data_IF_887018977491
#
_entry.id   IF_887018977491
#
_cell.length_a   1.000
_cell.length_b   1.000
_cell.length_c   1.000
_cell.angle_alpha   90.00
_cell.angle_beta   90.00
_cell.angle_gamma   90.00
#
_symmetry.space_group_name_H-M   'P 1'
#
loop_
_entity.id
_entity.type
_entity.pdbx_description
1 polymer ?
#
# COMPACT_ATOMS: atom_id res chain seq x y z
N UNK A 1 33.32 -3.69 61.45
CA UNK A 1 33.99 -3.46 60.01
C UNK A 1 33.37 -3.95 59.06
N UNK A 2 32.67 -4.07 58.47
CA UNK A 2 31.56 -4.68 57.62
C UNK A 2 31.91 -4.73 56.30
N UNK A 3 31.64 -6.38 55.50
CA UNK A 3 32.04 -6.57 54.16
C UNK A 3 30.60 -5.56 53.31
N UNK A 4 31.38 -5.45 52.16
CA UNK A 4 30.29 -5.23 51.42
C UNK A 4 30.45 -5.88 49.82
N UNK A 5 29.35 -7.12 49.53
CA UNK A 5 29.50 -7.78 48.06
C UNK A 5 28.21 -7.25 47.53
N UNK A 6 28.81 -6.81 46.41
CA UNK A 6 28.09 -6.45 45.24
C UNK A 6 26.52 -7.24 44.59
N UNK A 7 25.35 -7.31 44.99
CA UNK A 7 24.45 -8.53 44.22
C UNK A 7 24.25 -7.10 42.87
N UNK A 8 24.35 -8.31 41.59
CA UNK A 8 23.71 -7.34 40.68
C UNK A 8 22.55 -7.87 40.14
N UNK A 9 21.57 -7.45 40.57
CA UNK A 9 19.42 -7.75 40.32
C UNK A 9 19.69 -8.13 39.14
N UNK A 10 19.44 -9.49 39.13
CA UNK A 10 18.82 -9.79 37.79
C UNK A 10 17.20 -9.39 37.79
N UNK A 11 16.79 -8.99 36.20
CA UNK A 11 15.70 -8.92 36.20
C UNK A 11 15.21 -9.75 35.74
N UNK A 12 13.67 -9.31 35.67
CA UNK A 12 12.31 -10.99 36.06
C UNK A 12 12.43 -11.07 34.74
N UNK A 13 12.46 -12.61 34.59
CA UNK A 13 11.42 -13.03 33.11
C UNK A 13 10.20 -12.84 32.96
N UNK A 14 9.63 -12.61 31.74
CA UNK A 14 8.19 -12.34 31.35
C UNK A 14 8.30 -13.97 31.48
N UNK A 15 7.04 -14.79 32.29
CA UNK A 15 6.37 -16.18 31.77
C UNK A 15 6.40 -16.53 30.56
N UNK A 16 6.81 -17.79 30.38
CA UNK A 16 6.56 -18.39 29.22
C UNK A 16 5.37 -19.41 28.78
N UNK A 17 4.11 -18.93 29.31
CA UNK A 17 2.75 -19.65 29.23
C UNK A 17 2.17 -19.87 27.91
N UNK A 18 2.54 -18.59 26.88
CA UNK A 18 1.78 -18.52 25.72
C UNK A 18 2.65 -19.41 24.31
N UNK A 19 4.26 -19.40 24.72
CA UNK A 19 4.81 -20.67 24.07
C UNK A 19 4.87 -21.76 24.29
N UNK A 20 4.36 -22.24 24.79
CA UNK A 20 4.62 -23.92 25.05
C UNK A 20 2.94 -24.36 24.58
N UNK A 21 1.96 -23.35 24.34
CA UNK A 21 0.65 -23.31 23.46
C UNK A 21 0.47 -23.76 22.25
N UNK A 22 1.85 -22.76 21.93
CA UNK A 22 1.69 -22.98 20.18
C UNK A 22 2.85 -24.01 19.68
N UNK A 23 3.87 -24.60 20.66
CA UNK A 23 4.99 -25.81 19.86
C UNK A 23 3.97 -27.15 20.10
N UNK A 24 3.18 -27.43 20.59
CA UNK A 24 1.85 -28.19 20.51
C UNK A 24 0.77 -28.86 19.50
N UNK A 25 0.36 -27.40 19.32
CA UNK A 25 -0.77 -27.58 17.85
C UNK A 25 -0.36 -28.42 17.09
N UNK A 26 -1.03 -30.01 16.40
CA UNK A 26 -1.10 -30.74 15.66
C UNK A 26 -1.92 -30.64 14.40
N UNK A 27 -1.56 -30.59 13.35
CA UNK A 27 -1.74 -29.58 12.02
C UNK A 27 -3.41 -29.78 11.53
N UNK A 28 -3.88 -30.98 12.42
CA UNK A 28 -5.47 -30.52 12.30
C UNK A 28 -5.86 -29.61 13.43
N UNK A 29 -5.53 -29.14 14.27
CA UNK A 29 -6.12 -28.33 14.94
C UNK A 29 -5.79 -26.62 14.73
N UNK A 30 -4.51 -26.35 13.85
CA UNK A 30 -4.17 -25.36 13.71
C UNK A 30 -4.73 -24.96 12.12
N UNK A 31 -5.32 -26.20 11.23
CA UNK A 31 -6.47 -26.29 10.20
C UNK A 31 -7.79 -25.86 11.08
N UNK A 32 -8.43 -26.44 11.77
CA UNK A 32 -9.76 -25.62 12.09
C UNK A 32 -9.29 -24.44 13.09
N UNK A 33 -8.29 -24.13 13.76
CA UNK A 33 -7.89 -22.56 14.36
C UNK A 33 -7.49 -21.56 12.83
N UNK A 34 -7.38 -21.94 11.98
CA UNK A 34 -7.78 -21.43 10.41
C UNK A 34 -8.81 -20.84 10.50
N UNK A 35 -9.55 -22.13 10.47
CA UNK A 35 -10.97 -21.87 9.94
C UNK A 35 -11.80 -21.20 10.84
N UNK A 36 -11.74 -21.18 12.24
CA UNK A 36 -12.30 -20.45 13.29
C UNK A 36 -11.95 -18.88 13.47
N UNK A 37 -10.82 -18.96 13.34
CA UNK A 37 -10.24 -17.34 13.67
C UNK A 37 -10.23 -16.51 12.36
N UNK A 38 -11.50 -16.09 11.75
CA UNK A 38 -11.45 -15.48 11.02
C UNK A 38 -10.67 -14.85 9.65
N UNK A 39 -10.46 -16.15 9.13
CA UNK A 39 -9.84 -16.34 7.71
C UNK A 39 -10.52 -15.66 7.03
N UNK A 40 -10.13 -14.44 6.56
CA UNK A 40 -11.12 -13.49 5.21
C UNK A 40 -10.44 -14.21 4.06
N UNK A 41 -11.88 -13.73 3.05
CA UNK A 41 -11.46 -14.18 1.64
C UNK A 41 -10.33 -14.51 0.73
N UNK A 42 -9.07 -13.77 1.60
CA UNK A 42 -8.20 -14.48 1.04
C UNK A 42 -7.58 -15.94 1.18
N UNK A 43 -8.37 -16.23 2.16
CA UNK A 43 -7.77 -17.75 2.65
C UNK A 43 -8.69 -18.66 1.49
N UNK A 44 -9.43 -18.66 1.07
CA UNK A 44 -10.10 -19.23 0.21
C UNK A 44 -9.14 -19.38 -1.11
N UNK A 45 -8.02 -18.56 -1.36
CA UNK A 45 -7.01 -18.59 -2.20
C UNK A 45 -5.58 -19.70 -2.17
N UNK A 46 -5.75 -20.44 -0.63
CA UNK A 46 -4.86 -21.13 -0.08
C UNK A 46 -5.74 -22.66 -0.30
N UNK A 47 -4.25 -23.52 -0.73
CA UNK A 47 -4.83 -24.64 -1.03
C UNK A 47 -4.15 -25.92 0.20
N UNK A 48 -4.78 -26.92 -0.02
CA UNK A 48 -4.24 -28.06 0.94
C UNK A 48 -2.59 -27.90 0.91
N UNK A 49 -2.20 -27.98 -0.38
CA UNK A 49 -0.30 -28.10 -0.79
C UNK A 49 -0.05 -27.66 -0.17
N UNK A 50 -0.16 -25.93 -0.31
CA UNK A 50 0.23 -24.72 0.23
C UNK A 50 0.22 -24.99 2.04
N UNK A 51 -0.64 -25.22 2.98
CA UNK A 51 -0.74 -26.10 4.09
C UNK A 51 0.18 -27.16 4.49
N UNK A 52 0.40 -27.76 3.53
CA UNK A 52 1.45 -29.30 3.47
C UNK A 52 2.88 -28.53 3.59
N UNK A 53 3.16 -27.60 2.66
CA UNK A 53 4.66 -27.50 2.35
C UNK A 53 4.90 -26.41 3.38
N UNK A 54 4.33 -25.80 4.06
CA UNK A 54 4.60 -24.74 5.19
C UNK A 54 5.40 -25.72 6.59
N UNK A 55 6.23 -25.17 6.97
CA UNK A 55 6.89 -25.28 8.05
C UNK A 55 6.01 -25.25 9.49
N UNK A 56 6.78 -26.04 10.62
CA UNK A 56 5.32 -26.27 11.56
C UNK A 56 5.07 -25.24 12.62
N UNK A 57 5.78 -24.05 12.26
CA UNK A 57 6.30 -22.48 12.95
C UNK A 57 5.83 -21.61 11.87
N UNK A 58 5.53 -21.67 10.69
CA UNK A 58 4.93 -20.38 9.71
C UNK A 58 3.33 -21.37 9.05
N UNK A 59 3.11 -20.04 8.60
CA UNK A 59 1.99 -20.22 7.58
C UNK A 59 2.13 -19.61 6.39
N UNK A 60 0.92 -20.22 5.86
CA UNK A 60 1.12 -19.83 4.18
C UNK A 60 0.42 -18.60 4.00
N UNK A 61 0.43 -17.55 3.26
CA UNK A 61 0.17 -16.46 3.09
C UNK A 61 -0.31 -15.86 1.64
N UNK A 62 -1.66 -15.32 0.85
CA UNK A 62 -0.41 -14.92 -0.21
C UNK A 62 -0.32 -13.23 -0.44
N UNK A 63 1.53 -13.06 -0.73
CA UNK A 63 1.95 -11.74 -0.23
C UNK A 63 1.11 -10.93 -2.03
N UNK A 64 0.56 -11.34 -2.31
CA UNK A 64 0.30 -10.69 -3.94
C UNK A 64 -0.38 -11.06 -5.16
N UNK A 65 -0.83 -10.33 -6.07
CA UNK A 65 -1.57 -10.89 -7.03
C UNK A 65 -0.71 -10.75 -8.53
N UNK A 66 -0.27 -11.69 -9.47
CA UNK A 66 0.57 -10.72 -10.40
C UNK A 66 0.17 -12.31 -11.86
N UNK A 67 0.69 -11.39 -13.18
CA UNK A 67 0.44 -12.18 -14.00
C UNK A 67 2.05 -13.47 -14.27
N UNK A 68 1.04 -14.79 -14.73
CA UNK A 68 2.18 -16.00 -14.69
C UNK A 68 2.47 -15.95 -15.99
N UNK A 69 3.47 -14.86 -16.50
CA UNK A 69 4.00 -15.43 -17.62
C UNK A 69 5.09 -16.51 -17.40
N UNK A 70 4.86 -17.24 -18.27
CA UNK A 70 5.77 -18.59 -18.49
C UNK A 70 6.21 -18.37 -19.63
N UNK A 71 7.37 -19.12 -20.05
CA UNK A 71 7.95 -18.52 -21.73
C UNK A 71 7.47 -19.41 -22.60
N UNK A 72 6.70 -18.14 -23.19
CA UNK A 72 5.24 -18.82 -24.14
C UNK A 72 4.36 -18.25 -24.32
N UNK A 73 3.78 -18.00 -23.38
CA UNK A 73 2.40 -17.66 -22.87
C UNK A 73 2.15 -16.10 -22.32
N UNK A 74 2.01 -15.16 -23.75
CA UNK A 74 2.02 -13.86 -23.65
C UNK A 74 0.46 -13.29 -22.96
N UNK A 75 -0.10 -13.94 -22.55
CA UNK A 75 -1.80 -13.70 -21.91
C UNK A 75 -1.24 -14.25 -20.59
N UNK A 76 -0.73 -15.02 -20.47
CA UNK A 76 -0.32 -15.48 -19.19
C UNK A 76 -1.19 -14.99 -17.87
N UNK A 77 -1.69 -15.86 -16.88
CA UNK A 77 -3.01 -16.54 -16.58
C UNK A 77 -2.92 -15.02 -15.27
N UNK A 78 -3.40 -14.16 -14.60
CA UNK A 78 -3.62 -13.11 -13.45
C UNK A 78 -4.16 -14.57 -12.25
N UNK A 79 -2.93 -14.53 -11.38
CA UNK A 79 -3.59 -15.18 -9.91
C UNK A 79 -2.80 -15.36 -8.92
N UNK A 80 -2.80 -16.14 -7.52
CA UNK A 80 -2.33 -15.67 -6.03
C UNK A 80 -1.35 -15.86 -5.78
N UNK A 81 -0.01 -14.94 -6.06
CA UNK A 81 1.03 -15.34 -5.62
C UNK A 81 1.72 -15.77 -4.36
N UNK A 82 1.87 -17.02 -3.29
CA UNK A 82 2.11 -17.46 -2.26
C UNK A 82 3.56 -17.32 -1.82
N UNK A 83 3.65 -17.22 -0.70
CA UNK A 83 4.87 -17.73 0.51
C UNK A 83 4.46 -18.02 1.45
N UNK A 84 5.36 -18.92 2.86
CA UNK A 84 5.15 -18.72 3.95
C UNK A 84 5.99 -17.51 4.91
N UNK A 85 5.04 -17.19 5.67
CA UNK A 85 5.89 -16.28 7.38
C UNK A 85 5.38 -17.07 8.32
N UNK A 86 6.83 -16.38 9.23
CA UNK A 86 6.57 -17.20 10.75
C UNK A 86 5.08 -17.07 11.43
N UNK A 87 4.58 -17.69 12.33
CA UNK A 87 3.43 -18.10 12.35
C UNK A 87 2.78 -17.54 13.93
N UNK A 88 3.99 -16.77 14.39
CA UNK A 88 4.25 -15.83 15.85
C UNK A 88 3.70 -13.82 15.20
N UNK A 89 4.35 -14.06 14.15
CA UNK A 89 4.55 -12.51 13.80
C UNK A 89 2.64 -12.77 12.59
N UNK A 90 2.79 -13.71 12.11
CA UNK A 90 1.41 -13.58 11.65
C UNK A 90 -0.17 -13.58 12.29
N UNK A 91 0.31 -14.39 13.90
CA UNK A 91 -0.69 -13.70 14.55
C UNK A 91 -0.57 -12.31 15.06
N UNK A 92 0.80 -11.75 15.43
CA UNK A 92 0.23 -10.38 15.83
C UNK A 92 0.42 -9.77 14.87
N UNK A 93 0.47 -9.69 13.59
CA UNK A 93 -0.23 -8.73 12.27
C UNK A 93 -1.59 -8.70 12.48
N UNK A 94 -1.99 -9.87 12.54
CA UNK A 94 -3.77 -9.98 12.90
C UNK A 94 -4.43 -9.43 14.08
N UNK A 95 -3.37 -10.06 15.35
CA UNK A 95 -4.16 -9.25 16.55
C UNK A 95 -4.27 -7.32 16.56
N UNK A 96 -2.93 -7.05 15.30
CA UNK A 96 -2.81 -5.29 15.06
C UNK A 96 -3.90 -4.76 14.34
N UNK A 97 -4.55 -5.51 13.16
CA UNK A 97 -5.53 -5.60 12.30
C UNK A 97 -6.81 -5.37 13.02
N UNK A 98 -6.79 -6.44 14.27
CA UNK A 98 -7.92 -6.28 14.25
C UNK A 98 -8.96 -4.92 15.55
N UNK A 99 -7.27 -5.31 16.17
CA UNK A 99 -7.27 -3.96 17.14
C UNK A 99 -7.41 -2.62 16.78
N UNK A 100 -6.97 -2.59 15.81
CA UNK A 100 -6.80 -0.78 14.43
C UNK A 100 -8.44 -0.73 14.16
N UNK A 101 -9.20 -1.67 13.55
CA UNK A 101 -10.67 -1.96 13.43
C UNK A 101 -11.53 -1.72 14.16
N UNK A 102 -11.19 -2.27 15.43
CA UNK A 102 -12.20 -2.34 16.80
C UNK A 102 -12.25 -1.15 17.70
N UNK A 103 -10.59 -0.40 17.74
CA UNK A 103 -10.51 0.60 18.55
C UNK A 103 -11.42 1.85 17.89
N UNK A 104 -11.46 1.79 16.42
CA UNK A 104 -11.90 3.12 15.96
C UNK A 104 -11.18 4.50 15.86
N UNK A 105 -9.95 4.31 16.34
CA UNK A 105 -9.46 5.58 16.67
C UNK A 105 -9.71 7.17 16.23
N UNK A 106 -9.94 7.10 14.68
CA UNK A 106 -9.78 8.31 14.11
C UNK A 106 -10.93 8.40 14.13
N UNK A 107 -12.53 7.91 14.36
CA UNK A 107 -13.31 8.75 14.94
C UNK A 107 -13.91 9.13 16.36
N UNK A 108 -12.47 8.95 17.07
CA UNK A 108 -12.34 10.05 18.15
C UNK A 108 -12.09 11.58 17.91
N UNK A 109 -12.29 12.53 18.61
CA UNK A 109 -12.16 14.00 18.10
C UNK A 109 -10.22 14.22 18.13
N UNK A 110 -9.78 14.72 17.45
CA UNK A 110 -8.41 15.15 17.37
C UNK A 110 -7.62 14.24 17.08
N UNK A 111 -7.85 12.93 16.82
CA UNK A 111 -7.37 11.83 16.45
C UNK A 111 -7.28 12.26 14.21
N UNK A 112 -5.82 12.64 13.91
CA UNK A 112 -5.95 12.63 12.62
C UNK A 112 -5.47 11.29 11.60
N UNK A 113 -4.66 10.66 12.32
CA UNK A 113 -4.30 9.46 11.48
C UNK A 113 -4.44 8.48 12.52
N UNK A 114 -4.76 7.29 12.20
CA UNK A 114 -3.94 5.89 12.78
C UNK A 114 -3.70 4.43 11.42
N UNK A 115 -2.87 3.75 11.95
CA UNK A 115 -2.42 2.95 11.12
C UNK A 115 -1.93 1.42 11.70
N UNK A 116 -1.72 0.28 10.85
CA UNK A 116 -0.80 -0.90 11.76
C UNK A 116 0.60 -0.56 11.12
N UNK A 117 1.43 -0.80 12.30
CA UNK A 117 2.74 -0.91 11.76
C UNK A 117 3.23 -2.79 12.24
N UNK A 118 3.43 -3.21 10.95
CA UNK A 118 3.47 -4.60 11.10
C UNK A 118 4.92 -5.05 11.99
N UNK A 119 5.54 -5.81 12.72
CA UNK A 119 6.62 -6.48 13.10
C UNK A 119 7.41 -6.60 12.40
N UNK A 120 8.62 -7.01 13.09
CA UNK A 120 9.94 -7.45 12.02
C UNK A 120 9.69 -9.20 12.51
N UNK A 121 10.07 -9.68 11.67
CA UNK A 121 10.33 -11.56 12.02
C UNK A 121 11.13 -11.60 12.83
N UNK A 122 11.03 -12.38 14.08
CA UNK A 122 11.67 -13.00 15.56
C UNK A 122 12.05 -11.33 16.00
N UNK A 123 11.33 -10.24 15.75
CA UNK A 123 11.67 -9.04 16.35
C UNK A 123 10.59 -8.69 17.08
N UNK A 124 10.34 -7.19 16.93
CA UNK A 124 9.14 -6.43 17.45
C UNK A 124 7.83 -6.92 17.03
N UNK A 125 7.03 -6.94 17.82
CA UNK A 125 5.68 -7.29 17.79
C UNK A 125 4.85 -6.45 16.43
N UNK A 126 3.58 -6.62 15.81
CA UNK A 126 3.04 -5.54 15.56
C UNK A 126 2.25 -4.37 16.35
N UNK A 127 1.81 -3.33 15.74
CA UNK A 127 1.34 -2.08 16.76
C UNK A 127 0.27 -1.58 15.81
N UNK A 128 -0.30 -0.57 16.81
CA UNK A 128 -1.51 0.29 16.26
C UNK A 128 -0.19 1.94 16.36
N UNK A 129 -0.01 2.26 15.17
CA UNK A 129 0.21 4.14 15.34
C UNK A 129 -0.90 4.59 15.37
N UNK A 130 -0.63 5.91 16.05
CA UNK A 130 -2.01 6.62 16.01
C UNK A 130 -1.25 8.14 16.22
N UNK A 131 -1.45 9.04 15.18
CA UNK A 131 -1.47 10.70 14.94
C UNK A 131 -2.56 11.13 15.90
N UNK A 132 -2.51 11.81 16.30
CA UNK A 132 -3.25 12.94 17.30
C UNK A 132 -2.36 14.14 18.12
N UNK A 133 -3.62 15.45 18.01
CA UNK A 133 -3.32 16.55 18.59
C UNK A 133 -2.94 16.27 20.08
N UNK A 134 -2.53 17.10 20.27
CA UNK A 134 -2.22 17.64 21.85
C UNK A 134 -3.42 17.66 22.73
N UNK A 135 -3.17 16.66 24.04
CA UNK A 135 -4.65 16.02 25.31
C UNK A 135 -5.68 15.04 25.13
N UNK A 136 -5.51 14.57 23.43
CA UNK A 136 -5.84 13.58 23.12
C UNK A 136 -6.23 12.51 24.14
N UNK A 137 -7.00 11.57 24.77
CA UNK A 137 -6.92 10.91 26.05
C UNK A 137 -6.86 9.17 24.77
N UNK A 138 -6.06 8.69 24.51
CA UNK A 138 -5.56 7.36 24.03
C UNK A 138 -5.14 6.41 24.23
N UNK A 139 -5.74 4.69 24.46
CA UNK A 139 -5.10 3.84 25.55
C UNK A 139 -3.60 3.68 24.90
N UNK A 140 -2.80 3.54 25.56
CA UNK A 140 -1.55 2.53 25.54
C UNK A 140 -1.27 1.87 24.57
N UNK A 141 -2.67 0.61 25.16
CA UNK A 141 -3.10 -1.15 24.78
C UNK A 141 -4.68 -1.01 23.69
N UNK A 142 -4.72 -1.77 22.91
CA UNK A 142 -6.00 -2.64 22.60
C UNK A 142 -6.07 -3.52 22.69
N UNK A 143 -6.00 -5.07 23.54
CA UNK A 143 -5.92 -5.72 24.00
C UNK A 143 -4.95 -5.98 24.46
N UNK A 144 -4.09 -7.03 23.79
CA UNK A 144 -2.77 -7.06 23.77
C UNK A 144 -1.60 -6.56 22.95
N UNK A 145 -2.55 -5.52 22.13
CA UNK A 145 -1.68 -4.89 21.11
C UNK A 145 -1.19 -3.59 21.33
N UNK A 146 -0.03 -3.06 21.25
CA UNK A 146 0.35 -1.73 21.84
C UNK A 146 0.34 -0.48 21.05
N UNK A 147 -0.31 0.69 21.28
CA UNK A 147 -0.84 2.11 20.71
C UNK A 147 0.53 2.78 20.70
N UNK A 148 0.97 3.09 19.62
CA UNK A 148 2.01 4.19 19.30
C UNK A 148 1.50 5.67 19.44
N UNK A 149 1.49 6.44 20.08
CA UNK A 149 1.09 7.98 20.07
C UNK A 149 1.77 8.63 19.21
N UNK A 150 1.95 9.80 18.19
CA UNK A 150 2.34 10.57 17.37
C UNK A 150 1.96 12.06 17.58
N UNK A 151 2.39 12.93 18.92
CA UNK A 151 1.83 13.75 18.71
C UNK A 151 2.33 15.13 17.38
N UNK A 152 0.86 15.83 17.01
CA UNK A 152 1.14 16.24 15.51
C UNK A 152 0.38 17.74 15.79
N UNK A 153 1.04 19.04 15.35
CA UNK A 153 1.31 20.24 15.17
C UNK A 153 0.38 21.12 13.94
N UNK A 154 -0.37 21.43 13.49
CA UNK A 154 -0.98 22.23 12.70
C UNK A 154 0.19 23.13 11.76
N UNK A 155 0.85 22.81 10.83
CA UNK A 155 1.76 23.63 10.09
C UNK A 155 1.40 23.52 8.71
N UNK A 156 1.61 25.07 8.32
CA UNK A 156 0.95 25.03 6.46
C UNK A 156 2.14 25.29 5.59
N UNK A 157 2.85 24.57 4.57
CA UNK A 157 3.83 24.81 3.96
C UNK A 157 2.92 24.81 2.70
N UNK A 158 3.84 25.36 1.04
CA UNK A 158 2.87 25.56 -0.68
C UNK A 158 4.04 25.14 -1.43
N UNK A 159 3.74 24.56 -2.08
CA UNK A 159 4.41 23.96 -3.19
C UNK A 159 5.25 25.19 -3.77
N UNK A 160 5.94 24.85 -4.73
CA UNK A 160 7.38 25.21 -5.94
C UNK A 160 6.94 24.13 -6.95
N UNK A 161 7.30 24.63 -8.06
CA UNK A 161 7.05 23.84 -9.27
C UNK A 161 8.29 24.18 -10.15
N UNK A 162 8.90 22.89 -11.20
CA UNK A 162 9.28 22.66 -12.25
C UNK A 162 9.45 21.16 -12.32
N UNK A 163 9.34 20.53 -13.81
CA UNK A 163 9.38 21.16 -15.26
C UNK A 163 8.83 19.95 -16.17
N UNK A 164 8.72 20.16 -17.51
CA UNK A 164 8.32 19.36 -17.98
C UNK A 164 9.22 18.39 -19.41
N UNK A 165 8.99 17.06 -19.40
CA UNK A 165 9.95 16.42 -20.05
C UNK A 165 9.04 15.37 -20.91
N UNK A 166 9.50 15.53 -22.44
CA UNK A 166 8.67 15.03 -23.71
C UNK A 166 8.37 13.52 -23.28
N UNK A 167 7.52 13.17 -24.25
CA UNK A 167 7.23 11.38 -24.87
C UNK A 167 6.54 12.22 -26.41
N UNK A 168 7.10 10.92 -27.47
CA UNK A 168 6.35 10.66 -28.56
C UNK A 168 4.78 10.17 -28.05
N UNK A 169 3.99 10.27 -29.75
CA UNK A 169 2.65 10.37 -29.68
C UNK A 169 2.50 8.59 -30.55
N UNK A 170 1.04 8.50 -30.65
CA UNK A 170 0.67 7.25 -30.99
C UNK A 170 1.05 5.71 -30.73
N UNK A 171 1.41 6.06 -29.06
CA UNK A 171 2.09 5.14 -28.59
C UNK A 171 1.22 4.25 -27.14
N UNK A 172 1.69 3.29 -26.59
CA UNK A 172 1.02 2.67 -25.28
C UNK A 172 1.59 3.46 -24.54
N UNK A 173 1.37 4.24 -23.07
CA UNK A 173 1.80 5.49 -22.62
C UNK A 173 1.84 4.55 -21.07
N UNK A 174 3.24 4.89 -20.70
CA UNK A 174 3.80 4.23 -19.02
C UNK A 174 3.40 5.31 -18.11
N UNK A 175 3.08 4.66 -16.89
CA UNK A 175 3.16 5.63 -15.56
C UNK A 175 4.16 5.89 -15.76
N UNK A 176 4.36 7.59 -14.41
CA UNK A 176 5.67 7.71 -14.16
C UNK A 176 5.84 8.97 -14.88
N UNK A 177 4.44 9.68 -15.88
CA UNK A 177 4.92 10.73 -17.16
C UNK A 177 4.17 11.70 -16.57
N UNK A 178 4.22 13.48 -17.10
CA UNK A 178 3.10 14.17 -16.14
C UNK A 178 1.86 14.12 -17.28
N UNK A 179 0.68 14.29 -16.81
CA UNK A 179 -0.85 14.55 -16.97
C UNK A 179 -1.40 15.18 -16.29
N UNK A 180 -2.79 15.73 -16.54
CA UNK A 180 -3.62 16.64 -16.38
C UNK A 180 -4.64 16.85 -17.03
N UNK A 181 -5.04 18.62 -16.43
CA UNK A 181 -5.58 18.99 -17.37
C UNK A 181 -5.10 20.82 -17.98
N UNK A 182 -6.18 21.45 -18.23
CA UNK A 182 -4.93 23.08 -18.68
C UNK A 182 -4.69 23.65 -17.48
N UNK A 183 -5.38 23.40 -16.37
CA UNK A 183 -5.38 24.20 -14.77
C UNK A 183 -4.60 23.48 -13.98
N UNK A 184 -3.57 22.15 -13.93
CA UNK A 184 -3.50 20.86 -13.03
C UNK A 184 -2.92 19.93 -14.07
N UNK A 185 -1.46 19.76 -12.81
CA UNK A 185 -0.70 19.00 -13.31
C UNK A 185 -0.18 17.89 -12.27
N UNK A 186 -0.58 16.97 -12.84
CA UNK A 186 0.34 15.83 -11.68
C UNK A 186 1.32 14.53 -12.75
N UNK A 187 0.86 12.77 -12.26
CA UNK A 187 1.53 11.99 -12.80
C UNK A 187 0.29 11.20 -13.36
N UNK A 188 0.55 10.40 -14.06
CA UNK A 188 0.19 9.22 -14.82
C UNK A 188 0.53 8.08 -14.07
N UNK A 189 -0.42 6.84 -13.69
CA UNK A 189 -0.04 5.70 -13.10
C UNK A 189 -0.44 4.47 -14.22
N UNK A 190 0.76 3.42 -14.32
CA UNK A 190 0.48 2.21 -15.40
C UNK A 190 -0.78 2.31 -15.51
N UNK A 191 -0.97 1.36 -16.54
CA UNK A 191 -1.91 0.52 -16.53
C UNK A 191 -2.58 0.23 -15.82
N UNK A 192 -4.39 0.40 -15.38
CA UNK A 192 -5.49 -0.16 -13.94
C UNK A 192 -6.18 -0.87 -15.33
N UNK A 193 -6.85 -2.07 -14.51
CA UNK A 193 -7.97 -2.77 -15.20
C UNK A 193 -9.02 -2.79 -14.32
N UNK A 194 -10.04 -2.85 -15.39
CA UNK A 194 -11.71 -3.05 -15.10
C UNK A 194 -11.94 -4.57 -15.50
N UNK A 195 -11.38 -5.76 -14.84
CA UNK A 195 -11.72 -7.24 -15.42
C UNK A 195 -10.39 -7.06 -16.72
N UNK A 196 -10.45 -7.43 -18.20
CA UNK A 196 -9.27 -7.55 -19.14
C UNK A 196 -9.30 -5.95 -20.00
N UNK A 197 -10.58 -4.80 -19.62
CA UNK A 197 -10.47 -3.41 -20.13
C UNK A 197 -9.14 -2.72 -19.35
N UNK A 198 -8.55 -1.90 -20.03
CA UNK A 198 -7.52 -1.29 -19.36
C UNK A 198 -8.13 0.42 -19.30
N UNK A 199 -7.68 1.05 -18.40
CA UNK A 199 -8.00 2.34 -18.09
C UNK A 199 -6.75 3.01 -17.55
N UNK A 200 -6.88 4.17 -18.16
CA UNK A 200 -5.45 5.76 -17.41
C UNK A 200 -6.02 5.69 -16.21
N UNK A 201 -5.37 6.19 -15.51
CA UNK A 201 -6.01 6.78 -14.34
C UNK A 201 -4.26 7.51 -13.16
N UNK A 202 -4.98 8.49 -12.69
CA UNK A 202 -4.17 9.65 -11.72
C UNK A 202 -5.09 10.57 -10.86
N UNK A 203 -4.72 10.96 -10.14
CA UNK A 203 -5.31 11.47 -8.76
C UNK A 203 -6.33 12.17 -9.17
N UNK A 204 -7.49 12.23 -8.11
CA UNK A 204 -9.12 12.81 -8.36
C UNK A 204 -8.69 14.34 -8.40
N UNK A 205 -7.53 14.83 -7.61
CA UNK A 205 -7.49 15.95 -7.25
C UNK A 205 -6.56 16.82 -8.72
N UNK A 206 -6.06 15.84 -9.36
CA UNK A 206 -5.48 16.59 -10.83
C UNK A 206 -6.14 16.94 -11.84
N UNK A 207 -7.76 16.32 -11.97
CA UNK A 207 -8.33 16.53 -12.79
C UNK A 207 -9.80 17.18 -12.06
N UNK A 208 -10.02 17.51 -10.86
CA UNK A 208 -10.78 18.13 -9.76
C UNK A 208 -10.24 18.10 -8.59
N UNK A 209 -11.36 19.01 -7.52
CA UNK A 209 -10.68 19.15 -6.43
C UNK A 209 -11.33 18.10 -5.28
N UNK A 210 -10.76 18.13 -4.70
CA UNK A 210 -10.97 17.02 -3.81
C UNK A 210 -11.84 15.93 -2.82
N UNK A 211 -12.90 16.91 -3.51
CA UNK A 211 -15.07 16.56 -3.18
C UNK A 211 -15.43 15.94 -3.96
N UNK A 212 -15.25 15.73 -5.11
CA UNK A 212 -15.57 16.13 -6.67
C UNK A 212 -15.69 14.71 -6.97
N UNK A 213 -16.41 13.88 -7.38
CA UNK A 213 -16.83 12.79 -8.61
C UNK A 213 -16.70 13.66 -9.52
N UNK A 214 -15.65 13.31 -10.53
CA UNK A 214 -15.75 14.22 -11.89
C UNK A 214 -15.88 13.02 -13.02
N UNK A 215 -16.72 13.55 -13.99
CA UNK A 215 -16.96 12.81 -15.31
C UNK A 215 -16.89 13.64 -16.66
N UNK A 216 -16.32 13.41 -17.70
CA UNK A 216 -16.42 14.24 -18.89
C UNK A 216 -15.17 15.10 -19.42
N UNK A 217 -14.08 15.31 -17.90
CA UNK A 217 -12.90 16.13 -17.77
C UNK A 217 -11.95 15.38 -18.88
N UNK A 218 -11.45 16.21 -19.76
CA UNK A 218 -10.60 15.93 -21.12
C UNK A 218 -9.60 15.39 -20.18
N UNK A 219 -8.48 13.84 -20.14
CA UNK A 219 -7.51 14.32 -19.66
C UNK A 219 -6.32 14.28 -20.71
N UNK A 220 -5.09 14.81 -20.35
CA UNK A 220 -3.95 15.29 -21.28
C UNK A 220 -2.73 14.73 -21.29
N UNK A 221 -1.84 14.61 -21.46
CA UNK A 221 -0.33 14.42 -21.69
C UNK A 221 0.23 15.94 -21.31
N UNK A 222 0.85 16.27 -20.35
CA UNK A 222 1.32 17.98 -20.32
C UNK A 222 3.01 17.38 -20.41
N UNK A 223 3.57 18.61 -20.95
CA UNK A 223 5.25 18.95 -21.41
C UNK A 223 5.12 18.05 -22.76
N UNK A 224 4.37 18.06 -23.98
CA UNK A 224 4.66 18.29 -25.35
C UNK A 224 3.64 19.58 -25.70
N UNK A 225 4.65 20.16 -26.83
CA UNK A 225 3.70 21.26 -27.43
C UNK A 225 2.72 21.48 -27.55
N UNK A 226 2.17 19.83 -28.63
CA UNK A 226 0.34 20.05 -28.77
C UNK A 226 -0.36 19.70 -27.50
N UNK A 227 0.08 19.68 -26.27
CA UNK A 227 -0.23 18.64 -25.01
C UNK A 227 -1.76 17.61 -25.23
N UNK A 228 -1.56 16.62 -26.29
CA UNK A 228 -2.57 15.66 -26.63
C UNK A 228 -3.67 15.52 -25.84
N UNK A 229 -4.83 15.38 -25.40
CA UNK A 229 -5.67 14.51 -24.92
C UNK A 229 -5.61 12.90 -25.08
N UNK A 230 -5.28 12.61 -24.12
CA UNK A 230 -5.09 10.46 -23.86
C UNK A 230 -6.65 9.89 -23.78
N UNK A 231 -7.28 10.81 -23.07
CA UNK A 231 -8.85 10.17 -22.38
C UNK A 231 -9.48 10.82 -21.81
N UNK A 232 -10.68 10.52 -21.80
CA UNK A 232 -11.80 11.37 -20.90
C UNK A 232 -12.10 10.88 -19.60
N UNK A 233 -12.04 11.55 -18.53
CA UNK A 233 -12.36 11.05 -17.45
C UNK A 233 -14.02 10.45 -17.29
N UNK A 234 -14.23 8.49 -16.90
CA UNK A 234 -15.35 7.83 -17.09
C UNK A 234 -16.04 8.48 -15.84
N UNK A 235 -15.35 8.19 -14.22
CA UNK A 235 -15.74 8.48 -12.75
C UNK A 235 -14.42 8.92 -12.24
N UNK A 236 -14.63 9.77 -11.50
CA UNK A 236 -13.82 10.19 -10.20
C UNK A 236 -14.36 9.52 -8.60
N UNK A 237 -12.86 9.13 -7.95
CA UNK A 237 -13.35 8.36 -6.64
C UNK A 237 -12.85 8.99 -5.55
N UNK A 238 -13.58 10.05 -5.31
CA UNK A 238 -12.82 11.11 -4.16
C UNK A 238 -12.67 10.44 -2.82
N UNK A 239 -12.54 9.11 -2.31
CA UNK A 239 -12.14 8.65 -1.41
C UNK A 239 -10.98 7.48 -1.37
N UNK A 240 -11.31 7.35 -2.44
CA UNK A 240 -9.70 6.78 -2.68
C UNK A 240 -8.69 7.54 -3.66
N UNK A 241 -9.01 8.92 -3.79
CA UNK A 241 -8.26 9.71 -4.39
C UNK A 241 -7.90 9.34 -5.79
N UNK A 242 -8.61 8.82 -6.94
CA UNK A 242 -8.23 8.33 -8.19
C UNK A 242 -9.73 8.90 -9.16
N UNK A 243 -8.88 8.46 -10.53
CA UNK A 243 -10.18 8.93 -11.56
C UNK A 243 -9.58 7.57 -12.43
N UNK A 244 -10.86 7.01 -13.21
CA UNK A 244 -10.75 5.88 -13.99
C UNK A 244 -11.22 7.13 -15.37
N UNK A 245 -10.44 6.84 -16.20
CA UNK A 245 -10.34 7.55 -17.29
C UNK A 245 -10.42 6.78 -19.05
N UNK A 246 -11.44 6.80 -19.49
CA UNK A 246 -11.42 5.94 -21.07
C UNK A 246 -10.41 6.38 -22.20
N UNK A 247 -9.50 5.34 -22.24
CA UNK A 247 -8.54 6.13 -23.63
C UNK A 247 -9.24 6.46 -24.68
N UNK A 248 -8.64 7.62 -25.45
CA UNK A 248 -9.14 8.41 -27.01
C UNK A 248 -8.31 8.60 -27.34
N UNK A 249 -8.77 9.09 -28.79
CA UNK A 249 -7.22 9.37 -29.74
C UNK A 249 -6.22 8.59 -30.31
N UNK A 250 -6.48 7.29 -30.29
CA UNK A 250 -5.57 6.22 -30.52
C UNK A 250 -4.67 5.79 -29.25
N UNK A 251 -4.47 6.80 -28.00
CA UNK A 251 -3.28 6.35 -26.84
C UNK A 251 -4.61 5.07 -26.13
N UNK A 252 -3.66 4.46 -25.47
CA UNK A 252 -3.43 3.72 -24.51
C UNK A 252 -2.35 3.54 -22.83
N UNK A 253 -2.89 2.93 -21.58
CA UNK A 253 -2.07 3.13 -20.65
C UNK A 253 -1.13 1.30 -21.09
N UNK A 254 0.02 1.78 -20.58
CA UNK A 254 1.04 0.44 -20.70
C UNK A 254 0.83 0.37 -19.45
N UNK A 255 0.86 -1.77 -19.52
CA UNK A 255 1.58 -1.71 -17.60
C UNK A 255 3.09 -1.76 -17.74
N UNK A 256 3.36 -0.55 -17.48
CA UNK A 256 4.82 0.09 -17.44
C UNK A 256 5.11 0.88 -16.76
N UNK A 257 6.05 1.29 -16.31
CA UNK A 257 6.51 2.46 -15.25
C UNK A 257 7.48 3.11 -16.06
N UNK A 258 7.75 4.39 -16.59
CA UNK A 258 8.90 4.90 -16.86
C UNK A 258 10.18 4.79 -15.84
N UNK A 259 11.32 4.57 -16.45
CA UNK A 259 12.31 4.94 -15.51
C UNK A 259 12.78 3.73 -14.41
N UNK A 260 11.63 2.94 -14.54
CA UNK A 260 11.56 2.06 -13.41
C UNK A 260 12.59 0.80 -13.86
N UNK A 261 12.90 -0.13 -12.99
CA UNK A 261 13.85 -1.33 -13.46
C UNK A 261 13.23 -2.51 -12.18
N UNK A 262 12.70 -3.53 -12.92
CA UNK A 262 12.18 -3.53 -13.91
C UNK A 262 10.82 -2.98 -14.53
N UNK A 263 10.64 -2.45 -15.60
CA UNK A 263 10.00 -1.51 -16.38
C UNK A 263 8.16 -2.15 -16.23
N UNK A 264 8.32 -3.73 -16.48
CA UNK A 264 6.85 -3.83 -16.83
C UNK A 264 6.19 -3.97 -15.36
N UNK A 265 4.69 -3.49 -15.04
CA UNK A 265 3.96 -4.07 -14.24
C UNK A 265 3.39 -5.33 -14.05
N UNK A 266 3.62 -6.17 -13.71
CA UNK A 266 3.08 -7.62 -13.53
C UNK A 266 1.87 -8.12 -12.45
N UNK A 267 1.30 -6.56 -11.68
CA UNK A 267 0.52 -6.90 -10.69
C UNK A 267 1.32 -6.14 -9.35
N UNK A 268 0.63 -6.45 -8.78
CA UNK A 268 0.36 -5.89 -7.13
C UNK A 268 0.22 -6.67 -5.74
N UNK A 269 0.63 -6.19 -4.48
CA UNK A 269 0.78 -6.62 -3.20
C UNK A 269 -0.70 -6.59 -2.76
N UNK A 270 -0.60 -7.64 -1.99
CA UNK A 270 -1.82 -7.77 -0.47
C UNK A 270 -1.05 -6.97 0.22
N UNK A 271 -2.43 -7.10 1.19
CA UNK A 271 -2.13 -6.17 2.66
C UNK A 271 -0.87 -7.12 3.62
N UNK A 272 -1.42 -8.08 3.43
CA UNK A 272 -0.23 -9.02 3.85
C UNK A 272 1.28 -9.08 3.30
N UNK A 273 1.36 -9.16 2.15
CA UNK A 273 2.35 -8.91 1.10
C UNK A 273 3.12 -7.81 1.76
N UNK A 274 2.79 -6.16 1.69
CA UNK A 274 2.90 -4.74 1.96
C UNK A 274 3.54 -5.38 3.77
N UNK A 275 2.72 -5.91 4.62
CA UNK A 275 3.45 -6.17 6.03
C UNK A 275 4.80 -7.22 5.74
N UNK A 276 4.48 -8.26 5.45
CA UNK A 276 5.77 -9.34 4.64
C UNK A 276 7.22 -8.09 3.93
N UNK A 277 7.11 -7.44 3.11
CA UNK A 277 8.30 -6.13 2.64
C UNK A 277 8.58 -5.30 3.55
N UNK A 278 7.32 -4.95 4.51
CA UNK A 278 7.75 -4.16 5.63
C UNK A 278 8.74 -4.94 7.11
N UNK A 279 8.68 -6.02 7.47
CA UNK A 279 8.85 -7.18 7.77
C UNK A 279 10.22 -7.71 7.90
N UNK A 280 10.77 -7.58 6.61
CA UNK A 280 12.28 -7.88 5.62
C UNK A 280 12.96 -7.02 5.30
N UNK A 281 12.28 -5.45 6.15
CA UNK A 281 13.11 -4.25 6.24
C UNK A 281 13.19 -3.69 4.58
N UNK A 282 12.26 -4.20 3.62
CA UNK A 282 12.36 -3.65 2.26
C UNK A 282 11.75 -2.00 2.09
N UNK A 283 11.95 -1.66 0.98
CA UNK A 283 11.79 -0.50 0.44
C UNK A 283 10.91 -0.09 -1.01
N UNK A 284 9.99 0.39 -0.62
CA UNK A 284 9.30 1.16 -2.32
C UNK A 284 10.38 1.80 -2.74
N UNK A 285 9.90 1.95 -4.22
CA UNK A 285 10.01 2.75 -4.76
C UNK A 285 9.01 3.24 -5.92
N UNK A 286 9.03 4.55 -5.86
CA UNK A 286 8.16 5.44 -6.84
C UNK A 286 9.05 5.94 -8.08
N UNK A 287 8.12 6.22 -9.07
CA UNK A 287 8.57 7.52 -10.26
C UNK A 287 7.29 8.55 -9.98
N UNK A 288 7.89 9.65 -10.07
CA UNK A 288 7.06 10.59 -9.87
C UNK A 288 7.53 12.12 -10.91
N UNK A 289 6.42 12.98 -11.54
CA UNK A 289 6.93 13.68 -12.05
C UNK A 289 8.23 14.71 -11.94
N UNK A 290 8.18 15.23 -10.66
CA UNK A 290 8.48 16.14 -9.51
C UNK A 290 10.15 15.85 -9.63
N UNK A 291 9.44 14.41 -8.26
CA UNK A 291 11.17 14.03 -7.91
C UNK A 291 11.69 13.07 -8.54
N UNK A 292 11.22 12.74 -9.41
CA UNK A 292 11.94 11.53 -10.55
C UNK A 292 11.34 9.82 -10.11
N UNK A 293 12.43 9.32 -9.69
CA UNK A 293 12.97 8.28 -9.00
C UNK A 293 12.97 8.09 -7.28
N UNK A 294 12.02 7.36 -6.73
CA UNK A 294 12.48 7.83 -5.10
C UNK A 294 12.29 6.63 -4.38
N UNK A 295 13.02 6.30 -3.34
CA UNK A 295 13.07 4.75 -2.38
C UNK A 295 12.46 5.25 -1.00
N UNK A 296 11.85 4.26 -0.19
CA UNK A 296 11.55 4.45 0.72
C UNK A 296 11.18 3.36 2.04
N UNK A 297 11.27 3.28 3.10
CA UNK A 297 10.83 2.06 3.85
C UNK A 297 8.99 2.32 3.83
N UNK A 298 8.70 0.96 4.36
CA UNK A 298 7.17 1.08 4.38
C UNK A 298 7.24 1.64 6.32
N UNK A 299 6.04 2.60 6.31
CA UNK A 299 6.14 2.82 7.75
C UNK A 299 5.02 2.24 8.48
N UNK A 300 3.66 1.90 7.52
CA UNK A 300 2.26 1.60 8.77
C UNK A 300 1.79 1.59 7.12
N UNK A 301 1.10 0.45 7.52
CA UNK A 301 -0.27 -0.50 6.09
C UNK A 301 -1.92 -0.28 7.30
N UNK A 302 -2.60 -0.81 6.41
CA UNK A 302 -4.29 -0.35 6.73
C UNK A 302 -4.87 0.86 7.00
N UNK A 303 -3.77 2.02 6.90
CA UNK A 303 -4.41 3.15 7.57
C UNK A 303 -5.65 4.09 6.86
N UNK A 304 -5.60 4.50 7.97
CA UNK A 304 -6.93 5.95 7.86
C UNK A 304 -5.92 6.87 8.26
N UNK A 305 -7.01 8.45 7.48
CA UNK A 305 -6.12 9.25 7.57
C UNK A 305 -6.60 10.30 7.26
N UNK A 306 -7.36 11.46 8.43
CA UNK A 306 -8.42 12.71 8.15
C UNK A 306 -6.86 14.06 7.74
N UNK A 307 -5.38 13.97 7.51
CA UNK A 307 -4.67 15.21 7.30
C UNK A 307 -5.18 15.45 5.87
N UNK A 308 -5.84 15.12 4.75
CA UNK A 308 -5.52 15.04 3.32
C UNK A 308 -7.28 15.18 2.70
N UNK A 309 -7.95 16.23 2.29
CA UNK A 309 -9.30 16.23 2.17
C UNK A 309 -10.10 16.74 3.28
N UNK A 310 -11.34 16.93 2.87
CA UNK A 310 -12.14 17.22 4.02
C UNK A 310 -13.00 16.07 4.29
N UNK A 311 -12.72 14.39 4.29
CA UNK A 311 -12.90 13.19 4.65
C UNK A 311 -11.70 12.25 4.63
N UNK A 312 -12.17 11.77 5.60
CA UNK A 312 -10.69 10.72 6.17
C UNK A 312 -10.48 9.44 4.96
N UNK A 313 -9.60 9.45 4.27
CA UNK A 313 -9.44 8.41 3.61
C UNK A 313 -8.79 6.93 3.98
N UNK A 314 -9.47 5.48 3.82
CA UNK A 314 -9.55 4.39 4.01
C UNK A 314 -8.14 3.61 3.23
N UNK A 315 -7.75 2.76 3.90
CA UNK A 315 -6.90 1.82 3.14
C UNK A 315 -5.69 2.69 2.36
N UNK A 316 -5.01 3.22 3.32
CA UNK A 316 -4.06 4.19 3.04
C UNK A 316 -2.47 3.20 3.62
N UNK A 317 -1.66 3.49 2.75
CA UNK A 317 0.00 2.86 2.88
C UNK A 317 0.84 4.31 2.91
N UNK A 318 1.43 4.28 4.27
CA UNK A 318 2.42 4.71 5.09
C UNK A 318 3.59 4.78 5.01
N UNK A 319 4.38 5.44 3.96
CA UNK A 319 5.82 4.98 3.60
C UNK A 319 7.10 5.88 3.09
N UNK A 320 7.97 5.76 3.11
CA UNK A 320 8.94 6.74 2.39
C UNK A 320 9.06 7.80 3.48
N UNK A 321 9.36 8.99 3.00
CA UNK A 321 9.99 10.49 3.95
C UNK A 321 9.26 11.63 2.91
N UNK A 322 10.10 12.87 3.38
CA UNK A 322 9.58 14.49 2.84
C UNK A 322 10.48 14.31 1.56
N UNK A 323 11.62 13.72 1.56
CA UNK A 323 12.50 13.76 0.03
C UNK A 323 11.93 12.46 -0.60
N UNK A 324 11.07 11.56 -0.53
CA UNK A 324 10.31 10.48 -1.17
C UNK A 324 9.30 11.30 -1.99
N UNK A 325 8.90 12.39 -1.99
CA UNK A 325 7.36 13.00 -2.33
C UNK A 325 7.28 14.99 -2.64
N UNK A 326 7.20 14.98 -3.77
CA UNK A 326 6.53 16.12 -4.12
C UNK A 326 5.31 17.35 -4.97
N UNK A 327 4.77 18.09 -4.90
CA UNK A 327 3.82 18.45 -5.73
C UNK A 327 4.07 18.05 -6.98
N UNK A 328 2.83 17.30 -7.97
CA UNK A 328 3.16 17.35 -9.12
C UNK A 328 3.65 15.35 -9.44
N UNK A 329 3.75 14.97 -8.59
CA UNK A 329 4.23 13.65 -8.13
C UNK A 329 2.52 12.68 -8.06
N UNK A 330 1.20 13.64 -7.24
CA UNK A 330 0.22 13.27 -7.42
C UNK A 330 -0.47 12.06 -8.91
N UNK A 331 -0.94 10.87 -8.11
CA UNK A 331 -0.84 9.94 -9.10
C UNK A 331 -0.19 8.80 -9.15
N UNK A 332 0.79 9.36 -9.30
CA UNK A 332 1.90 8.13 -9.29
C UNK A 332 1.77 6.81 -8.23
N UNK A 333 2.42 5.73 -8.87
CA UNK A 333 2.35 4.67 -8.25
C UNK A 333 3.75 4.73 -7.28
N UNK A 334 3.81 3.53 -5.91
CA UNK A 334 4.93 3.09 -4.98
C UNK A 334 4.41 1.52 -5.67
N UNK A 335 6.24 1.14 -5.95
CA UNK A 335 6.39 -0.27 -6.46
C UNK A 335 7.89 -1.06 -5.72
N UNK A 336 7.30 -2.57 -5.89
CA UNK A 336 8.88 -3.21 -5.63
C UNK A 336 8.92 -4.25 -6.58
N UNK A 337 9.87 -4.82 -7.09
CA UNK A 337 9.93 -5.79 -7.67
C UNK A 337 9.36 -7.08 -7.22
N UNK A 338 8.79 -8.18 -7.96
CA UNK A 338 8.20 -9.77 -7.17
C UNK A 338 9.38 -10.04 -6.28
N UNK A 339 9.03 -10.04 -5.10
CA UNK A 339 10.46 -10.88 -4.51
C UNK A 339 10.49 -12.12 -4.27
N UNK A 340 9.79 -12.98 -4.76
CA UNK A 340 9.94 -14.43 -5.32
C UNK A 340 10.41 -14.40 -7.23
N UNK A 341 10.06 -13.56 -7.73
CA UNK A 341 10.30 -13.70 -9.05
C UNK A 341 10.78 -12.04 -9.63
N UNK A 342 11.97 -11.59 -8.92
CA UNK A 342 12.75 -10.00 -9.35
C UNK A 342 12.46 -9.36 -10.70
N UNK A 343 12.70 -10.34 -11.58
CA UNK A 343 13.29 -10.06 -12.93
C UNK A 343 12.24 -10.18 -13.79
N UNK A 344 11.22 -11.11 -13.47
CA UNK A 344 9.22 -10.93 -14.18
C UNK A 344 9.04 -9.52 -14.43
N UNK A 345 8.94 -8.37 -13.06
CA UNK A 345 8.52 -7.48 -13.33
C UNK A 345 8.59 -6.44 -11.81
N UNK A 346 7.44 -5.42 -11.57
CA UNK A 346 7.20 -5.36 -10.28
C UNK A 346 5.95 -5.31 -10.04
N UNK A 347 5.80 -5.20 -8.84
CA UNK A 347 4.28 -5.29 -7.92
C UNK A 347 4.01 -3.96 -7.41
N UNK A 348 2.73 -3.49 -7.93
CA UNK A 348 2.18 -2.13 -7.12
C UNK A 348 2.07 -2.35 -6.08
N UNK A 349 2.52 -1.39 -4.84
CA UNK A 349 2.52 -1.37 -3.64
C UNK A 349 0.79 -0.70 -2.93
N UNK A 350 0.83 0.72 -3.54
CA UNK A 350 0.19 2.03 -3.56
C UNK A 350 0.19 2.64 -4.71
N UNK A 351 -0.79 3.92 -4.62
CA UNK A 351 -0.99 5.06 -6.04
C UNK A 351 -1.50 6.12 -5.06
N UNK A 352 -1.77 7.14 -6.19
CA UNK A 352 -1.71 8.46 -5.44
C UNK A 352 -1.20 8.57 -4.46
N UNK A 353 0.43 9.04 -4.63
CA UNK A 353 1.24 9.35 -3.37
C UNK A 353 0.89 10.62 -3.33
N UNK A 354 0.71 10.94 -1.73
CA UNK A 354 0.64 12.58 -1.64
C UNK A 354 0.89 13.01 -0.31
N UNK A 355 1.81 13.99 -0.27
CA UNK A 355 2.26 14.49 1.13
C UNK A 355 1.29 15.53 2.12
N UNK A 356 1.53 15.22 3.17
CA UNK A 356 0.93 16.35 4.54
C UNK A 356 2.08 16.55 5.38
N UNK A 357 2.38 18.07 5.41
CA UNK A 357 3.31 18.13 6.12
C UNK A 357 2.58 18.55 7.64
N UNK A 358 2.60 17.91 8.45
CA UNK A 358 2.60 18.22 10.19
C UNK A 358 4.13 18.16 10.68
N UNK A 359 4.30 19.34 11.14
CA UNK A 359 5.73 19.03 12.27
C UNK A 359 5.39 17.54 13.01
N UNK A 360 6.77 17.53 12.47
CA UNK A 360 7.84 16.13 13.52
C UNK A 360 6.85 14.65 12.40
N UNK A 361 6.12 15.27 11.14
CA UNK A 361 5.87 13.83 10.50
C UNK A 361 6.72 13.55 8.94
N UNK A 362 7.60 12.88 8.62
CA UNK A 362 8.20 12.60 8.22
C UNK A 362 7.87 11.16 7.12
N UNK A 363 6.70 11.60 6.32
CA UNK A 363 6.59 10.21 4.88
C UNK A 363 5.14 11.17 4.09
N UNK A 364 5.09 9.88 3.08
CA UNK A 364 4.66 10.11 1.63
C UNK A 364 3.25 8.89 2.18
N UNK A 365 1.50 9.31 2.24
CA UNK A 365 0.25 8.40 1.91
C UNK A 365 0.20 8.44 0.90
N UNK A 366 -0.55 7.05 0.29
CA UNK A 366 -1.34 6.64 -0.82
C UNK A 366 -2.18 5.78 -0.65
N UNK A 367 -3.26 5.86 -1.33
CA UNK A 367 -4.42 4.51 -1.10
C UNK A 367 -3.40 3.49 -1.60
N UNK A 368 -3.66 2.05 -0.58
CA UNK A 368 -2.98 0.65 -1.37
C UNK A 368 -3.59 0.26 -2.30
N UNK A 369 -2.99 -0.72 -3.12
CA UNK A 369 -3.48 -1.43 -4.17
C UNK A 369 -4.40 -2.52 -4.13
N UNK A 370 -4.14 -3.43 -3.18
CA UNK A 370 -5.54 -3.99 -2.76
C UNK A 370 -6.45 -3.89 -2.26
N UNK A 371 -6.73 -2.26 -1.52
CA UNK A 371 -8.16 -1.84 -0.90
C UNK A 371 -8.74 -0.85 -2.27
N UNK A 372 -7.80 -0.60 -3.04
CA UNK A 372 -8.60 -0.31 -4.31
C UNK A 372 -9.32 -1.14 -5.16
N UNK A 373 -8.51 -2.73 -5.06
CA UNK A 373 -8.85 -3.84 -5.68
C UNK A 373 -10.30 -4.52 -4.47
N UNK A 374 -10.10 -4.56 -3.37
CA UNK A 374 -11.37 -4.68 -2.37
C UNK A 374 -12.36 -3.85 -2.93
N UNK A 375 -12.48 -2.68 -3.29
CA UNK A 375 -13.81 -1.83 -3.30
C UNK A 375 -13.84 -1.79 -4.14
N UNK A 376 -13.39 -1.85 -5.59
CA UNK A 376 -13.70 -1.36 -6.99
C UNK A 376 -13.39 -2.40 -7.89
N UNK A 377 -12.98 -3.57 -7.09
CA UNK A 377 -12.60 -4.88 -8.40
C UNK A 377 -11.33 -4.55 -9.26
N UNK A 378 -10.51 -3.54 -9.20
CA UNK A 378 -9.79 -3.08 -10.08
C UNK A 378 -8.19 -3.34 -10.12
N UNK A 379 -7.49 -3.95 -11.01
CA UNK A 379 -5.99 -4.61 -10.65
C UNK A 379 -5.36 -3.71 -11.30
N UNK A 380 -3.65 -3.97 -10.84
CA UNK A 380 -2.44 -3.30 -12.04
C UNK A 380 -1.95 -4.17 -12.90
N UNK A 381 -3.09 -5.39 -13.26
CA UNK A 381 -2.55 -6.35 -14.35
C UNK A 381 -4.65 -6.56 -15.00
N UNK A 382 -4.22 -7.33 -16.16
CA UNK A 382 -5.71 -7.80 -16.42
C UNK A 382 -5.98 -8.90 -15.78
N UNK A 383 -7.19 -9.38 -15.23
CA UNK A 383 -7.57 -10.44 -15.03
C UNK A 383 -8.14 -11.27 -15.74
N UNK A 384 -8.77 -12.39 -16.16
CA UNK A 384 -9.27 -13.41 -16.65
C UNK A 384 -10.55 -13.29 -16.79
N UNK A 385 -12.20 -13.76 -17.64
CA UNK A 385 -13.43 -13.50 -16.82
C UNK A 385 -13.27 -15.17 -16.16
N UNK A 386 -13.59 -14.70 -14.63
CA UNK A 386 -14.12 -15.70 -13.87
C UNK A 386 -13.17 -16.21 -12.79
N UNK A 387 -11.87 -15.47 -13.09
CA UNK A 387 -11.61 -15.04 -11.44
C UNK A 387 -12.14 -14.28 -10.65
N UNK A 388 -12.88 -14.23 -9.69
CA UNK A 388 -13.59 -13.32 -8.56
C UNK A 388 -12.83 -13.51 -7.12
#
# INVERSE_FOLDING_TARGET
>A
MRETDDDTGRRPRPRSVRASRLRTMGRRRFVETLATAGFGGMAALLTADDVRAAGSDEVPIVYGFARDVEDGDEEGRFGPRKTTVPADWFADLRAALDAHREAAFVSREGVVAAGVVPGEFGGRNAAVEVAARADVDLPERVGDVSVEVTQVDPGRSAPSSVDPVESRSGTSVPGGVACGTPDSTGTLAPAMYDGRRPFFATANHVVGGDKAERRGTSLRLVGKAASPRIGTVERGYALEDFVRVAPTDGYWPASAIRGAEPRTVVGQFSREGLATLKAQGEKLAKVGVTTGRTRGKIQAIDGMTCAYGQVCKRGQLKWGSQSAFDDGDSGSVNYHPDPVRPDAGVMVGGFNNARTWWPAEDYVWGTAAHHVTARHGFTFAPRDAGAR
#
